data_IF_524117652811
#
_entry.id   IF_524117652811
#
_cell.length_a   1.000
_cell.length_b   1.000
_cell.length_c   1.000
_cell.angle_alpha   90.00
_cell.angle_beta   90.00
_cell.angle_gamma   90.00
#
_symmetry.space_group_name_H-M   'P 1'
#
loop_
_entity.id
_entity.type
_entity.pdbx_description
1 polymer ?
#
# COMPACT_ATOMS: atom_id res chain seq x y z
N UNK A 1 -1.90 8.61 -10.88
CA UNK A 1 -1.54 7.46 -10.54
C UNK A 1 -2.89 6.85 -10.18
N UNK A 2 -3.23 7.20 -9.05
CA UNK A 2 -4.75 6.82 -8.79
C UNK A 2 -5.83 5.47 -9.38
N UNK A 3 -6.14 6.51 -10.71
CA UNK A 3 -7.30 5.34 -11.37
C UNK A 3 -6.11 3.97 -12.05
N UNK A 4 -5.21 3.85 -12.58
CA UNK A 4 -4.50 2.48 -12.77
C UNK A 4 -4.41 2.10 -11.70
N UNK A 5 -4.13 2.23 -10.69
CA UNK A 5 -3.22 1.53 -9.72
C UNK A 5 -4.99 0.80 -9.29
N UNK A 6 -5.79 1.48 -9.02
CA UNK A 6 -7.41 1.09 -8.73
C UNK A 6 -7.59 0.08 -9.78
N UNK A 7 -7.82 -0.24 -10.70
CA UNK A 7 -7.89 -0.76 -12.03
C UNK A 7 -6.91 -2.34 -12.02
N UNK A 8 -5.94 -2.17 -11.51
CA UNK A 8 -4.79 -2.95 -11.06
C UNK A 8 -5.40 -4.00 -9.56
N UNK A 9 -5.26 -2.86 -8.86
CA UNK A 9 -6.16 -3.53 -7.80
C UNK A 9 -7.78 -4.65 -7.70
N UNK A 10 -8.33 -3.89 -8.70
CA UNK A 10 -9.91 -4.92 -8.88
C UNK A 10 -9.32 -6.24 -9.96
N UNK A 11 -8.64 -6.06 -10.67
CA UNK A 11 -8.10 -6.95 -11.72
C UNK A 11 -7.45 -8.27 -10.49
N UNK A 12 -6.72 -7.82 -9.62
CA UNK A 12 -6.26 -8.67 -8.84
C UNK A 12 -6.33 -9.37 -7.55
N UNK A 13 -7.81 -8.45 -7.25
CA UNK A 13 -8.26 -9.21 -5.90
C UNK A 13 -9.16 -10.00 -5.74
N UNK A 14 -9.58 -10.65 -7.31
CA UNK A 14 -10.56 -11.86 -7.10
C UNK A 14 -11.82 -11.50 -6.49
N UNK A 15 -12.73 -12.60 -7.06
CA UNK A 15 -14.16 -12.21 -6.47
C UNK A 15 -14.27 -12.32 -5.18
N UNK A 16 -13.91 -12.88 -4.13
CA UNK A 16 -14.21 -12.82 -2.90
C UNK A 16 -14.23 -11.35 -1.83
N UNK A 17 -13.99 -10.38 -2.98
CA UNK A 17 -13.37 -9.35 -1.67
C UNK A 17 -14.40 -8.32 -2.50
N UNK A 18 -14.72 -6.94 -1.53
CA UNK A 18 -15.57 -6.03 -2.60
C UNK A 18 -14.68 -4.67 -2.73
N UNK A 19 -14.32 -4.10 -3.64
CA UNK A 19 -14.17 -2.51 -3.99
C UNK A 19 -14.76 -1.55 -3.84
N UNK A 20 -14.23 -0.36 -3.27
CA UNK A 20 -15.24 0.86 -2.91
C UNK A 20 -14.28 1.43 -3.69
N UNK A 21 -14.81 2.45 -4.60
CA UNK A 21 -14.50 3.86 -4.98
C UNK A 21 -14.69 4.81 -4.62
N UNK A 22 -13.85 6.03 -4.39
CA UNK A 22 -14.43 7.36 -4.33
C UNK A 22 -13.38 8.11 -5.16
N UNK A 23 -14.28 9.02 -5.94
CA UNK A 23 -13.08 10.08 -6.91
C UNK A 23 -14.21 11.32 -6.90
N UNK A 24 -13.58 12.77 -6.81
CA UNK A 24 -15.05 13.62 -7.08
C UNK A 24 -14.88 14.10 -8.71
N UNK A 25 -14.05 13.47 -9.58
CA UNK A 25 -14.10 13.47 -11.28
C UNK A 25 -15.41 12.48 -11.33
N UNK A 26 -16.35 12.57 -11.85
CA UNK A 26 -17.65 11.85 -12.57
C UNK A 26 -17.25 10.83 -13.74
N UNK A 27 -16.77 11.48 -14.58
CA UNK A 27 -15.63 10.91 -16.22
C UNK A 27 -14.94 9.70 -15.82
N UNK A 28 -14.02 10.03 -14.53
CA UNK A 28 -13.11 9.37 -13.96
C UNK A 28 -13.77 7.91 -13.18
N UNK A 29 -15.03 8.36 -12.84
CA UNK A 29 -15.90 7.15 -12.22
C UNK A 29 -15.81 5.83 -13.10
N UNK A 30 -17.31 7.26 -14.11
CA UNK A 30 -17.87 5.97 -15.30
C UNK A 30 -16.62 5.72 -16.16
N UNK A 31 -16.02 5.66 -16.37
CA UNK A 31 -14.54 5.27 -17.30
C UNK A 31 -13.72 4.21 -16.34
N UNK A 32 -13.86 3.90 -15.10
CA UNK A 32 -13.26 3.43 -14.33
C UNK A 32 -14.01 2.10 -14.06
N UNK A 33 -15.59 2.18 -13.87
CA UNK A 33 -16.72 1.52 -13.88
C UNK A 33 -16.38 0.81 -15.12
N UNK A 34 -16.87 1.37 -15.94
CA UNK A 34 -16.86 -0.04 -17.40
C UNK A 34 -15.14 -0.35 -17.69
N UNK A 35 -14.20 -0.33 -17.22
CA UNK A 35 -13.04 -0.83 -18.05
C UNK A 35 -12.83 -1.65 -16.62
N UNK A 36 -13.63 -2.00 -15.78
CA UNK A 36 -13.43 -2.51 -14.58
C UNK A 36 -14.76 -4.09 -14.92
N UNK A 37 -15.28 -3.78 -15.75
CA UNK A 37 -16.99 -4.44 -15.77
C UNK A 37 -16.16 -5.97 -16.13
N UNK A 38 -17.21 -7.06 -15.13
CA UNK A 38 -16.90 -8.08 -15.08
C UNK A 38 -15.51 -8.45 -13.75
N UNK A 39 -15.37 -7.81 -13.47
CA UNK A 39 -14.22 -7.83 -12.66
C UNK A 39 -14.78 -7.54 -11.29
N UNK A 40 -14.21 -8.72 -10.01
CA UNK A 40 -14.56 -8.27 -8.66
C UNK A 40 -16.08 -7.91 -8.46
N UNK A 41 -16.20 -7.23 -7.19
CA UNK A 41 -17.34 -6.55 -6.46
C UNK A 41 -16.77 -5.10 -6.58
N UNK A 42 -17.44 -4.47 -6.94
CA UNK A 42 -17.35 -2.91 -7.12
C UNK A 42 -18.15 -1.85 -7.37
N UNK A 43 -17.86 -0.96 -5.99
CA UNK A 43 -19.23 0.06 -5.77
C UNK A 43 -18.96 1.22 -5.55
N UNK A 44 -19.41 2.37 -6.20
CA UNK A 44 -19.27 3.80 -6.43
C UNK A 44 -19.59 3.83 -4.80
N UNK A 45 -18.85 4.87 -4.26
CA UNK A 45 -19.57 5.76 -2.75
C UNK A 45 -19.30 6.89 -2.97
N UNK A 46 -19.98 7.45 -1.71
CA UNK A 46 -20.61 8.80 -2.09
C UNK A 46 -19.45 9.59 -1.58
N UNK A 47 -18.56 9.27 -0.42
CA UNK A 47 -17.68 9.70 0.11
C UNK A 47 -17.15 9.02 0.60
N UNK A 48 -15.45 9.61 0.77
CA UNK A 48 -14.71 9.01 1.65
C UNK A 48 -15.39 8.67 2.83
N UNK A 49 -16.00 9.42 3.50
CA UNK A 49 -16.68 8.39 5.07
C UNK A 49 -17.44 7.12 4.87
N UNK A 50 -18.30 7.48 3.98
CA UNK A 50 -19.27 6.34 3.68
C UNK A 50 -18.32 4.64 3.53
N UNK A 51 -16.95 5.66 2.43
CA UNK A 51 -16.47 4.33 2.18
C UNK A 51 -15.42 4.20 3.70
N UNK A 52 -14.96 4.65 4.05
CA UNK A 52 -14.38 4.76 5.25
C UNK A 52 -14.94 3.42 6.55
N UNK A 53 -16.57 3.56 6.64
CA UNK A 53 -17.24 2.98 7.71
C UNK A 53 -17.16 1.45 7.01
N UNK A 54 -17.22 1.00 5.58
CA UNK A 54 -17.37 -0.11 4.88
C UNK A 54 -16.29 -1.36 4.84
N UNK A 55 -15.33 -0.28 4.63
CA UNK A 55 -13.83 -0.73 4.57
C UNK A 55 -12.50 -1.10 5.69
N UNK A 56 -12.41 -2.07 5.64
CA UNK A 56 -11.08 -2.81 6.33
C UNK A 56 -9.81 -2.01 6.19
N UNK A 57 -9.65 -1.50 4.86
CA UNK A 57 -8.55 -1.03 3.94
C UNK A 57 -8.83 0.02 3.21
N UNK A 58 -8.36 1.20 3.37
CA UNK A 58 -8.38 2.44 2.73
C UNK A 58 -7.06 2.93 2.08
N UNK A 59 -6.88 3.08 0.93
CA UNK A 59 -6.23 3.49 0.19
C UNK A 59 -6.51 4.88 -0.30
N UNK A 60 -5.58 5.98 -0.34
CA UNK A 60 -5.74 7.23 -1.26
C UNK A 60 -4.58 7.37 -1.45
N UNK A 61 -4.76 8.44 -2.87
CA UNK A 61 -3.51 8.82 -3.73
C UNK A 61 -4.19 10.16 -4.10
N UNK A 62 -4.02 11.46 -3.51
CA UNK A 62 -4.71 12.27 -3.23
C UNK A 62 -3.30 13.54 -4.11
N UNK A 63 -4.04 14.48 -5.20
CA UNK A 63 -3.45 15.59 -5.92
C UNK A 63 -2.54 16.76 -4.87
N UNK A 64 -2.67 17.05 -3.62
CA UNK A 64 -2.17 18.20 -3.02
C UNK A 64 -2.83 18.10 -1.47
N UNK A 65 -1.73 18.41 -0.60
CA UNK A 65 -2.08 19.08 0.57
C UNK A 65 -3.48 18.94 1.01
N UNK A 66 -3.46 20.01 0.34
CA UNK A 66 -5.38 20.61 0.73
C UNK A 66 -6.10 18.85 0.53
N UNK A 67 -5.98 18.60 -0.75
CA UNK A 67 -6.96 17.22 -1.14
C UNK A 67 -6.70 16.63 0.62
N UNK A 68 -5.63 16.16 0.97
CA UNK A 68 -5.17 15.05 1.69
C UNK A 68 -5.85 15.74 3.17
N UNK A 69 -5.16 17.12 3.21
CA UNK A 69 -6.01 17.08 4.87
C UNK A 69 -7.67 16.96 5.18
N UNK A 70 -8.60 17.36 3.83
CA UNK A 70 -9.47 17.28 3.54
C UNK A 70 -10.40 16.38 3.58
N UNK A 71 -9.61 14.92 2.75
CA UNK A 71 -10.22 13.89 2.94
C UNK A 71 -9.43 13.15 4.48
N UNK A 72 -8.76 13.07 4.93
CA UNK A 72 -8.14 12.65 5.95
C UNK A 72 -9.09 13.44 7.35
N UNK A 73 -9.02 14.95 7.71
CA UNK A 73 -9.40 15.23 8.71
C UNK A 73 -10.83 15.85 8.76
N UNK A 74 -11.43 15.76 7.59
CA UNK A 74 -13.05 16.47 7.29
C UNK A 74 -13.82 16.12 8.96
N UNK A 75 -14.53 16.53 10.19
CA UNK A 75 -15.08 16.01 10.81
C UNK A 75 -16.40 15.66 10.35
N UNK A 76 -16.67 15.82 9.48
CA UNK A 76 -18.13 15.33 9.10
C UNK A 76 -18.20 14.44 8.12
N UNK A 77 -17.12 14.31 7.06
CA UNK A 77 -17.15 13.87 5.89
C UNK A 77 -15.42 12.86 5.50
N UNK A 78 -14.86 12.73 6.48
CA UNK A 78 -13.45 12.47 6.23
C UNK A 78 -13.09 10.83 6.91
N UNK A 79 -12.03 10.79 6.65
CA UNK A 79 -11.39 9.37 6.99
C UNK A 79 -11.68 8.96 7.77
N UNK A 80 -10.99 10.08 9.08
CA UNK A 80 -10.70 10.01 10.48
C UNK A 80 -12.01 9.93 11.21
N UNK A 81 -13.65 10.58 10.39
CA UNK A 81 -14.87 10.92 11.19
C UNK A 81 -15.41 9.31 10.75
N UNK A 82 -15.48 8.88 9.48
CA UNK A 82 -15.87 7.74 9.16
C UNK A 82 -15.01 6.03 9.60
N UNK A 83 -14.03 6.48 10.19
CA UNK A 83 -13.63 4.96 11.22
C UNK A 83 -14.07 5.17 12.14
N UNK A 84 -14.09 6.17 13.23
CA UNK A 84 -14.59 6.32 14.67
C UNK A 84 -15.92 5.90 14.53
N UNK A 85 -17.22 6.98 13.57
CA UNK A 85 -18.03 6.17 13.12
C UNK A 85 -18.58 5.07 12.44
N UNK A 86 -17.57 3.59 12.56
CA UNK A 86 -17.60 2.25 12.52
C UNK A 86 -17.67 1.59 13.49
N UNK A 87 -16.94 2.09 14.75
CA UNK A 87 -17.07 1.59 15.69
C UNK A 87 -18.20 1.66 16.56
N UNK A 88 -19.40 2.17 16.34
CA UNK A 88 -20.46 2.21 17.16
C UNK A 88 -21.63 1.20 16.55
N UNK A 89 -21.07 0.54 15.35
CA UNK A 89 -21.95 -0.27 14.23
C UNK A 89 -21.78 -2.10 14.82
N UNK A 90 -20.79 -2.41 15.27
CA UNK A 90 -20.07 -3.58 15.31
C UNK A 90 -18.50 -3.74 16.41
N UNK A 91 -18.28 -4.94 16.72
CA UNK A 91 -17.04 -5.45 17.29
C UNK A 91 -15.59 -4.88 16.43
N UNK A 92 -14.92 -4.14 17.49
CA UNK A 92 -13.27 -3.94 17.01
C UNK A 92 -12.89 -4.18 15.77
N UNK A 93 -13.02 -3.66 14.50
CA UNK A 93 -12.57 -4.11 13.24
C UNK A 93 -11.52 -3.45 12.90
N UNK A 94 -10.58 -4.18 12.90
CA UNK A 94 -8.96 -3.41 12.39
C UNK A 94 -9.00 -3.27 11.10
N UNK A 95 -8.75 -1.24 10.95
CA UNK A 95 -9.05 -0.65 9.77
C UNK A 95 -7.65 -0.34 9.57
N UNK A 96 -7.06 -0.32 8.62
CA UNK A 96 -5.74 0.17 7.69
C UNK A 96 -5.67 1.01 6.82
N UNK A 97 -5.39 2.28 7.20
CA UNK A 97 -4.83 3.67 6.23
C UNK A 97 -4.00 3.71 5.34
N UNK A 98 -3.81 3.94 4.10
CA UNK A 98 -2.22 3.95 3.83
C UNK A 98 -2.69 5.22 2.42
N UNK A 99 -1.88 5.84 2.79
CA UNK A 99 -1.38 7.20 1.84
C UNK A 99 -0.84 6.98 0.92
N UNK A 100 -0.60 6.82 -0.29
CA UNK A 100 0.55 6.58 -1.32
C UNK A 100 0.67 7.97 -2.38
N UNK A 101 0.01 8.94 -2.07
CA UNK A 101 0.58 10.16 -2.38
C UNK A 101 2.03 10.80 -1.77
N UNK A 102 2.89 11.66 -3.23
CA UNK A 102 3.97 12.11 -2.44
C UNK A 102 3.83 13.53 -1.21
N UNK A 103 3.53 13.64 -0.45
CA UNK A 103 2.99 14.57 0.37
C UNK A 103 4.36 14.86 1.17
N UNK A 104 4.33 15.98 1.51
CA UNK A 104 5.24 16.77 2.85
C UNK A 104 5.38 15.69 4.27
N UNK A 105 6.43 15.80 4.90
CA UNK A 105 6.91 15.05 5.97
C UNK A 105 5.84 15.29 7.19
N UNK A 106 5.48 16.79 7.04
CA UNK A 106 5.00 17.16 8.05
C UNK A 106 3.93 17.29 8.28
N UNK A 107 2.87 16.91 6.74
CA UNK A 107 1.55 16.61 6.63
C UNK A 107 1.25 15.63 7.17
N UNK A 108 2.39 14.26 6.94
CA UNK A 108 2.16 13.21 7.25
C UNK A 108 2.45 12.76 8.28
N UNK A 109 2.89 13.27 9.47
CA UNK A 109 3.30 13.25 10.68
C UNK A 109 1.71 14.15 11.70
N UNK A 110 1.73 15.00 10.99
CA UNK A 110 0.08 15.78 11.62
C UNK A 110 -1.13 14.37 10.97
N UNK A 111 -1.39 14.07 10.05
CA UNK A 111 -1.90 12.84 9.68
C UNK A 111 -1.89 11.71 10.78
N UNK A 112 -0.94 11.24 10.92
CA UNK A 112 -0.29 9.94 11.80
C UNK A 112 -0.71 10.32 13.17
N UNK A 113 -0.45 11.34 13.42
CA UNK A 113 -0.91 12.17 15.22
C UNK A 113 -2.46 11.39 14.92
N UNK A 114 -3.03 12.33 14.27
CA UNK A 114 -4.30 12.16 14.21
C UNK A 114 -5.17 11.03 14.64
N UNK A 115 -4.09 10.48 13.58
CA UNK A 115 -5.11 8.55 13.43
C UNK A 115 -4.37 8.33 14.85
N UNK A 116 -3.35 8.39 15.47
CA UNK A 116 -3.13 7.79 16.70
C UNK A 116 -4.10 8.19 17.62
N UNK A 117 -4.36 9.57 17.49
CA UNK A 117 -5.67 9.96 18.62
C UNK A 117 -7.28 9.44 18.22
N UNK A 118 -7.44 9.22 16.74
CA UNK A 118 -8.35 8.56 16.60
C UNK A 118 -8.20 6.95 17.24
N UNK A 119 -7.04 6.34 17.04
CA UNK A 119 -6.85 4.74 17.12
C UNK A 119 -7.40 4.20 18.50
N UNK A 120 -6.87 5.41 19.17
CA UNK A 120 -7.14 5.84 21.13
C UNK A 120 -8.28 5.53 21.31
N UNK A 121 -9.85 6.28 20.64
CA UNK A 121 -10.96 5.73 20.76
C UNK A 121 -11.65 4.92 19.86
N UNK A 122 -10.86 4.21 19.31
CA UNK A 122 -11.01 3.03 18.51
C UNK A 122 -10.77 1.59 19.40
N UNK A 123 -10.35 1.60 20.23
CA UNK A 123 -9.31 0.62 21.09
C UNK A 123 -8.21 -0.07 20.41
N UNK A 124 -7.47 0.96 20.01
CA UNK A 124 -6.25 0.72 18.88
C UNK A 124 -6.07 0.06 18.28
N UNK A 125 -7.70 -0.32 17.02
CA UNK A 125 -7.96 -0.72 15.96
C UNK A 125 -7.46 -0.02 14.63
N UNK A 126 -6.98 1.17 14.57
CA UNK A 126 -7.05 1.99 13.21
C UNK A 126 -5.24 1.85 13.41
N UNK A 127 -5.02 1.81 12.14
CA UNK A 127 -3.16 1.86 11.45
C UNK A 127 -3.48 2.74 10.16
N UNK A 128 -2.27 3.99 10.50
CA UNK A 128 -1.90 4.34 9.46
C UNK A 128 -0.29 4.26 9.04
N UNK A 129 -0.37 4.20 7.55
CA UNK A 129 0.69 3.76 6.44
C UNK A 129 0.95 5.17 5.91
N UNK A 130 2.25 5.29 5.66
CA UNK A 130 2.75 6.60 4.73
C UNK A 130 3.55 5.61 4.22
N UNK A 131 3.06 5.70 2.37
CA UNK A 131 3.47 4.68 1.29
C UNK A 131 3.85 5.23 0.02
N UNK A 132 4.23 6.46 0.02
CA UNK A 132 4.65 7.34 -1.50
C UNK A 132 5.06 6.11 -2.47
N UNK A 133 4.40 6.47 -3.90
CA UNK A 133 4.87 5.73 -5.24
C UNK A 133 5.43 6.18 -6.09
N UNK A 134 7.20 5.46 -6.21
CA UNK A 134 7.60 5.92 -7.09
C UNK A 134 7.86 5.10 -8.29
N UNK A 135 6.81 6.06 -9.44
CA UNK A 135 7.84 5.37 -10.84
C UNK A 135 6.30 6.34 -12.02
N UNK A 136 6.52 6.33 -13.27
CA UNK A 136 5.51 6.65 -14.26
C UNK A 136 4.23 6.53 -14.27
N UNK A 137 3.44 7.17 -14.74
CA UNK A 137 1.94 6.93 -14.87
C UNK A 137 1.92 5.56 -15.81
N UNK A 138 2.92 5.04 -16.96
CA UNK A 138 3.16 3.73 -17.33
C UNK A 138 3.23 2.64 -16.61
N UNK A 139 3.98 3.07 -15.18
CA UNK A 139 4.61 2.04 -14.10
C UNK A 139 3.34 1.51 -13.40
N UNK A 140 2.78 2.59 -13.22
CA UNK A 140 1.06 2.38 -12.80
C UNK A 140 0.12 1.48 -13.46
N UNK A 141 0.22 1.56 -14.87
CA UNK A 141 -0.74 1.00 -15.50
C UNK A 141 -0.08 -0.29 -15.84
N UNK A 142 1.18 -0.84 -15.65
CA UNK A 142 1.66 -2.20 -16.27
C UNK A 142 1.51 -2.78 -14.09
N UNK A 143 1.64 -2.19 -13.34
CA UNK A 143 1.16 -2.73 -12.04
C UNK A 143 2.59 -2.81 -11.20
N UNK A 144 3.74 -2.15 -11.98
CA UNK A 144 5.19 -2.22 -11.93
C UNK A 144 5.61 -0.98 -10.29
N UNK A 145 4.55 -0.60 -9.57
CA UNK A 145 4.70 0.58 -9.28
C UNK A 145 6.24 0.29 -7.62
N UNK A 146 6.76 1.03 -7.76
CA UNK A 146 7.80 0.83 -6.26
C UNK A 146 7.17 1.87 -5.30
N UNK A 147 7.16 0.86 -3.77
CA UNK A 147 6.19 1.09 -2.64
C UNK A 147 6.82 1.73 -1.62
N UNK A 148 7.30 2.53 -1.27
CA UNK A 148 8.35 3.41 -0.26
C UNK A 148 7.29 3.14 1.34
N UNK A 149 7.76 2.23 2.16
CA UNK A 149 6.47 1.97 2.75
C UNK A 149 7.07 2.89 4.33
N UNK A 150 6.53 3.53 5.38
CA UNK A 150 7.01 4.38 6.31
C UNK A 150 5.74 4.21 7.27
N UNK A 151 5.81 4.01 8.24
CA UNK A 151 4.75 3.56 9.62
C UNK A 151 5.56 4.69 10.51
N UNK A 152 4.31 5.54 11.28
CA UNK A 152 4.34 6.37 12.51
C UNK A 152 5.22 5.70 13.67
N UNK A 153 4.53 4.67 14.18
CA UNK A 153 4.95 3.77 15.16
C UNK A 153 4.94 2.04 15.15
N UNK A 154 5.46 1.80 15.48
CA UNK A 154 5.56 -0.28 16.33
C UNK A 154 4.50 -0.80 16.49
N UNK A 155 3.67 0.25 16.95
CA UNK A 155 2.43 -0.30 17.51
C UNK A 155 1.53 -1.04 16.81
N UNK A 156 1.86 -1.34 15.48
CA UNK A 156 0.58 -1.71 14.59
C UNK A 156 1.57 -3.22 13.80
N UNK A 157 1.19 -3.78 15.35
CA UNK A 157 1.61 -5.60 15.47
C UNK A 157 1.49 -6.45 13.97
N UNK A 158 0.96 -5.61 13.06
CA UNK A 158 0.43 -6.37 11.74
C UNK A 158 1.38 -5.91 10.86
N UNK A 159 1.39 -4.96 10.30
CA UNK A 159 2.22 -3.70 9.61
C UNK A 159 3.52 -3.89 9.65
N UNK A 160 3.83 -3.11 10.93
CA UNK A 160 5.22 -2.88 11.19
C UNK A 160 6.27 -4.62 11.11
N UNK A 161 5.88 -5.60 11.41
CA UNK A 161 6.57 -6.85 11.15
C UNK A 161 6.87 -7.24 9.46
N UNK A 162 5.40 -6.66 8.54
CA UNK A 162 5.87 -6.99 7.27
C UNK A 162 6.57 -6.19 6.45
N UNK A 163 6.77 -4.88 6.96
CA UNK A 163 7.30 -3.84 6.20
C UNK A 163 8.91 -4.38 6.49
N UNK A 164 9.52 -4.62 7.84
CA UNK A 164 11.03 -5.25 7.71
C UNK A 164 10.93 -6.35 7.41
N UNK A 165 10.21 -7.52 6.99
CA UNK A 165 10.44 -8.70 5.97
C UNK A 165 10.60 -8.01 4.84
N UNK A 166 9.94 -7.43 4.25
CA UNK A 166 10.07 -6.63 2.66
C UNK A 166 11.74 -5.97 2.55
N UNK A 167 11.64 -5.57 3.67
CA UNK A 167 12.98 -4.70 4.08
C UNK A 167 14.27 -5.59 3.84
N UNK A 168 14.20 -6.51 4.76
CA UNK A 168 14.97 -7.78 4.93
C UNK A 168 15.00 -8.41 3.08
N UNK A 169 13.97 -8.57 2.43
CA UNK A 169 13.92 -8.84 1.18
C UNK A 169 14.72 -8.26 -0.05
N UNK A 170 14.18 -7.16 0.31
CA UNK A 170 15.41 -6.25 -0.56
C UNK A 170 16.76 -6.05 0.13
N UNK A 171 17.26 -6.06 1.22
CA UNK A 171 18.76 -6.09 1.47
C UNK A 171 19.27 -7.72 0.64
N UNK A 172 18.67 -8.73 0.56
CA UNK A 172 18.94 -10.14 0.37
C UNK A 172 18.93 -9.94 -0.72
N UNK A 173 18.12 -9.55 -1.71
CA UNK A 173 18.16 -9.33 -3.11
C UNK A 173 19.21 -8.52 -3.66
N UNK A 174 19.61 -7.32 -3.16
CA UNK A 174 20.48 -6.34 -3.53
C UNK A 174 21.82 -7.17 -3.10
N UNK A 175 22.32 -7.39 -2.08
CA UNK A 175 23.58 -8.04 -1.71
C UNK A 175 23.19 -9.71 -2.73
N UNK A 176 22.84 -9.95 -3.23
CA UNK A 176 23.09 -11.46 -3.89
C UNK A 176 23.32 -10.82 -5.25
N UNK A 177 22.33 -9.79 -5.78
CA UNK A 177 23.03 -9.51 -6.85
C UNK A 177 23.96 -8.85 -6.99
N UNK A 178 24.48 -7.81 -5.71
CA UNK A 178 25.75 -7.45 -5.67
C UNK A 178 27.29 -8.68 -6.11
N UNK A 179 27.01 -9.37 -5.23
CA UNK A 179 27.84 -10.57 -4.95
C UNK A 179 28.14 -11.63 -6.55
N UNK A 180 26.82 -11.79 -7.30
CA UNK A 180 26.85 -12.65 -8.42
C UNK A 180 27.50 -11.80 -9.23
N UNK A 181 27.47 -9.90 -9.32
CA UNK A 181 28.46 -9.16 -10.40
C UNK A 181 29.96 -8.91 -10.46
N UNK A 182 29.95 -9.24 -8.85
CA UNK A 182 31.63 -9.36 -8.49
C UNK A 182 32.26 -10.87 -9.21
N UNK A 183 31.11 -11.51 -8.58
CA UNK A 183 31.35 -12.97 -9.28
C UNK A 183 31.66 -12.96 -10.92
N UNK A 184 30.70 -12.54 -11.54
CA UNK A 184 30.84 -12.67 -13.36
C UNK A 184 31.84 -11.78 -13.83
N UNK A 185 32.12 -10.24 -13.07
CA UNK A 185 33.34 -10.12 -12.64
C UNK A 185 34.65 -10.11 -13.17
N UNK A 186 34.80 -11.27 -12.11
CA UNK A 186 35.86 -11.95 -11.93
C UNK A 186 35.84 -13.46 -12.69
N UNK A 187 35.36 -13.18 -13.84
CA UNK A 187 35.01 -13.95 -14.74
C UNK A 187 34.37 -15.38 -14.44
N UNK A 188 33.88 -15.67 -13.75
CA UNK A 188 33.14 -16.85 -13.12
C UNK A 188 31.73 -16.52 -13.81
N UNK A 189 31.61 -18.46 -13.90
CA UNK A 189 29.82 -18.63 -14.65
C UNK A 189 28.85 -18.34 -13.70
N UNK A 190 28.15 -18.06 -14.13
CA UNK A 190 26.75 -17.36 -13.28
C UNK A 190 26.21 -18.30 -12.82
N UNK A 191 25.51 -19.65 -13.90
CA UNK A 191 25.45 -20.60 -13.69
C UNK A 191 26.33 -20.98 -12.23
N UNK A 192 26.85 -21.38 -12.90
CA UNK A 192 28.01 -22.14 -11.33
C UNK A 192 27.89 -21.16 -9.72
N UNK A 193 27.64 -19.84 -9.88
CA UNK A 193 27.33 -18.94 -8.97
C UNK A 193 26.13 -19.17 -8.51
N UNK A 194 24.79 -19.50 -8.80
CA UNK A 194 23.63 -20.08 -8.67
C UNK A 194 23.52 -21.08 -7.98
N UNK A 195 24.45 -21.90 -8.42
CA UNK A 195 24.14 -23.50 -7.83
C UNK A 195 24.77 -23.34 -6.92
N UNK A 196 26.06 -22.38 -6.62
CA UNK A 196 26.78 -22.19 -5.39
C UNK A 196 25.51 -21.75 -3.88
N UNK A 197 25.10 -20.86 -4.56
CA UNK A 197 24.38 -19.91 -3.60
C UNK A 197 23.02 -20.49 -3.17
N UNK A 198 22.29 -22.01 -4.13
CA UNK A 198 21.28 -22.62 -3.86
C UNK A 198 21.58 -23.60 -2.89
N UNK A 199 23.12 -24.14 -2.86
CA UNK A 199 23.45 -25.28 -2.13
C UNK A 199 23.52 -26.55 -3.15
N UNK A 200 23.40 -26.31 -4.52
CA UNK A 200 23.31 -27.36 -5.42
C UNK A 200 24.63 -27.58 -6.21
N UNK A 201 25.59 -26.61 -5.89
CA UNK A 201 26.94 -27.04 -6.38
C UNK A 201 27.81 -28.17 -5.53
N UNK A 202 28.14 -28.67 -6.16
CA UNK A 202 29.10 -30.03 -5.90
C UNK A 202 30.25 -29.26 -6.26
N UNK A 203 31.02 -28.82 -5.06
CA UNK A 203 32.09 -28.22 -5.21
C UNK A 203 33.33 -30.39 -5.19
N UNK A 204 33.50 -30.44 -6.63
CA UNK A 204 34.69 -31.62 -6.60
C UNK A 204 35.93 -30.83 -5.83
N UNK A 205 36.28 -31.85 -5.03
CA UNK A 205 37.70 -31.75 -4.12
C UNK A 205 38.66 -30.71 -5.08
N UNK A 206 39.06 -29.47 -4.55
CA UNK A 206 40.74 -28.67 -5.22
C UNK A 206 41.60 -29.46 -4.72
N UNK A 207 42.36 -30.47 -5.99
CA UNK A 207 43.70 -31.04 -5.51
C UNK A 207 44.71 -29.38 -5.42
#
# INVERSE_FOLDING_TARGET
MGYPMAVNLVKGLGSSKSFLTVNVNQEALNEFQDEVKGFGKVSVVQNVYEATKAAYIVITILPTVTAVEAVYLDPNTGILAGAIAATTYSSPTNKLLIECGTIETAIIKKLAEAVEEASLKMSNTLSFVDAPVSSSPMGAIAGSLTFIVGVHQAKSAKVFPQIINNYLSVITSVAAAEALNIGVKAGLDLKLLLDVINGDAEFAEFE
#
